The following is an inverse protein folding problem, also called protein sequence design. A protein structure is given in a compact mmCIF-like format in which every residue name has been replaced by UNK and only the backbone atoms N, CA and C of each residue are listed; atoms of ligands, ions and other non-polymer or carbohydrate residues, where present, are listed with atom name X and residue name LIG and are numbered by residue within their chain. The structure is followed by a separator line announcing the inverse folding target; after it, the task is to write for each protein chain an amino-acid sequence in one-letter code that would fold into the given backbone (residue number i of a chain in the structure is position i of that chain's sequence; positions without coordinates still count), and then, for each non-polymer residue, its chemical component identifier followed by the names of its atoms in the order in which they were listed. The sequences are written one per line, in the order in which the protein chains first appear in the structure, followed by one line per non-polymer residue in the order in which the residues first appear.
data_IF_112161096832
#
_entry.id   IF_112161096832
#
_cell.length_a   1.000
_cell.length_b   1.000
_cell.length_c   1.000
_cell.angle_alpha   90.00
_cell.angle_beta   90.00
_cell.angle_gamma   90.00
#
_symmetry.space_group_name_H-M   'P 1'
#
loop_
_entity.id
_entity.type
_entity.pdbx_description
1 polymer ?
#
# COMPACT_ATOMS: atom_id res chain seq x y z
N UNK A 1 2.83 3.99 -13.17
CA UNK A 1 3.83 3.89 -12.56
C UNK A 1 4.65 5.72 -11.92
N UNK A 2 5.47 5.37 -11.33
CA UNK A 2 5.69 6.81 -10.32
C UNK A 2 7.39 7.16 -11.50
N UNK A 3 7.29 8.32 -11.59
CA UNK A 3 8.30 8.55 -11.85
C UNK A 3 9.26 9.58 -10.82
N UNK A 4 10.34 8.89 -10.47
CA UNK A 4 10.75 9.62 -9.01
C UNK A 4 11.43 11.10 -9.10
N UNK A 5 11.73 11.32 -10.27
CA UNK A 5 12.23 13.03 -10.55
C UNK A 5 10.83 14.13 -10.44
N UNK A 6 9.81 13.42 -10.07
CA UNK A 6 8.64 14.54 -10.54
C UNK A 6 8.06 14.68 -9.24
N UNK A 7 8.17 13.91 -8.68
CA UNK A 7 6.96 13.49 -6.90
C UNK A 7 7.28 14.02 -5.83
N UNK A 8 6.41 14.51 -5.60
CA UNK A 8 7.12 14.87 -4.04
C UNK A 8 5.75 13.95 -3.45
N UNK A 9 5.70 13.82 -1.84
CA UNK A 9 5.60 12.79 -1.23
C UNK A 9 4.05 13.12 -1.44
N UNK A 10 2.98 14.05 -1.74
CA UNK A 10 2.00 14.28 -2.04
C UNK A 10 1.74 13.82 -2.88
N UNK A 11 2.16 14.18 -4.42
CA UNK A 11 1.77 13.27 -5.23
C UNK A 11 1.79 11.57 -5.05
N UNK A 12 3.28 11.41 -4.67
CA UNK A 12 2.89 10.00 -4.69
C UNK A 12 2.34 9.34 -3.83
N UNK A 13 1.69 9.96 -2.81
CA UNK A 13 0.28 9.11 -2.10
C UNK A 13 -0.75 9.18 -3.29
N UNK A 14 -1.19 9.89 -3.87
CA UNK A 14 -2.23 10.16 -4.69
C UNK A 14 -1.82 9.07 -5.37
N UNK A 15 -0.62 8.58 -6.44
CA UNK A 15 -0.78 8.10 -7.40
C UNK A 15 -0.79 6.45 -6.72
N UNK A 16 0.16 6.05 -5.52
CA UNK A 16 -0.37 4.71 -5.15
C UNK A 16 -1.15 4.33 -4.21
N UNK A 17 -2.47 5.44 -3.80
CA UNK A 17 -3.40 5.32 -3.86
C UNK A 17 -4.39 4.64 -5.02
N UNK A 18 -3.84 5.33 -6.06
CA UNK A 18 -5.07 4.87 -7.02
C UNK A 18 -4.22 3.65 -7.62
N UNK A 19 -2.94 3.38 -7.40
CA UNK A 19 -2.58 1.72 -7.84
C UNK A 19 -3.00 0.81 -7.14
N UNK A 20 -2.94 1.49 -5.87
CA UNK A 20 -3.99 -0.11 -4.65
C UNK A 20 -5.60 0.17 -5.26
N UNK A 21 -6.11 1.31 -5.91
CA UNK A 21 -7.57 0.65 -5.87
C UNK A 21 -7.92 -0.08 -7.44
N UNK A 22 -6.88 0.66 -8.26
CA UNK A 22 -6.64 -0.28 -9.54
C UNK A 22 -6.36 -1.84 -9.66
N UNK A 23 -4.91 -2.01 -8.51
CA UNK A 23 -5.23 -3.87 -8.31
C UNK A 23 -6.40 -4.41 -7.53
N UNK A 24 -6.81 -3.27 -6.78
CA UNK A 24 -7.87 -4.57 -5.84
C UNK A 24 -9.20 -4.34 -7.15
N UNK A 25 -9.62 -3.61 -8.12
CA UNK A 25 -10.49 -3.86 -8.93
C UNK A 25 -10.21 -4.99 -9.92
N UNK A 26 -8.66 -5.22 -10.03
CA UNK A 26 -8.37 -6.16 -10.89
C UNK A 26 -9.25 -7.65 -10.15
N UNK A 27 -8.50 -7.78 -8.68
CA UNK A 27 -8.55 -9.44 -7.70
C UNK A 27 -9.70 -9.42 -7.71
N UNK A 28 -10.79 -7.96 -7.46
CA UNK A 28 -12.15 -8.49 -7.25
C UNK A 28 -12.70 -9.26 -9.08
N UNK A 29 -12.26 -8.70 -10.10
CA UNK A 29 -12.37 -8.91 -11.47
C UNK A 29 -12.65 -10.66 -11.99
N UNK A 30 -11.05 -10.98 -11.44
CA UNK A 30 -10.56 -11.78 -11.38
C UNK A 30 -11.32 -13.04 -10.44
N UNK A 31 -11.90 -12.41 -9.03
CA UNK A 31 -12.82 -12.97 -7.49
C UNK A 31 -13.74 -13.50 -8.71
N UNK A 32 -14.10 -12.76 -9.69
CA UNK A 32 -16.21 -12.99 -10.13
C UNK A 32 -15.66 -13.75 -11.24
N UNK A 33 -14.71 -14.08 -11.51
CA UNK A 33 -14.38 -15.46 -12.70
C UNK A 33 -14.22 -16.50 -12.14
N UNK A 34 -13.84 -16.37 -10.52
CA UNK A 34 -13.36 -17.63 -9.90
C UNK A 34 -14.84 -18.03 -9.22
N UNK A 35 -15.67 -16.91 -8.89
CA UNK A 35 -16.42 -17.15 -8.40
C UNK A 35 -17.35 -18.59 -7.71
N UNK A 36 -17.65 -19.37 -9.12
CA UNK A 36 -18.24 -20.48 -8.45
C UNK A 36 -17.24 -21.74 -7.92
N UNK A 37 -15.49 -21.09 -7.80
CA UNK A 37 -15.07 -22.31 -7.00
C UNK A 37 -14.41 -21.81 -5.48
N UNK A 38 -14.85 -20.20 -5.20
CA UNK A 38 -14.42 -19.72 -3.96
C UNK A 38 -15.62 -19.40 -3.46
N UNK A 39 -15.61 -19.20 -2.16
CA UNK A 39 -17.26 -18.68 -0.91
C UNK A 39 -16.76 -17.12 -1.67
N UNK A 40 -17.46 -16.54 -0.99
CA UNK A 40 -17.87 -14.90 -1.40
C UNK A 40 -17.09 -14.07 -0.85
N UNK A 41 -16.95 -14.78 0.48
CA UNK A 41 -16.14 -13.61 1.40
C UNK A 41 -14.66 -13.96 1.30
N UNK A 42 -13.90 -14.97 0.31
CA UNK A 42 -12.55 -15.12 0.09
C UNK A 42 -12.41 -14.32 -1.35
N UNK A 43 -13.51 -14.29 -1.81
CA UNK A 43 -13.01 -13.37 -3.31
C UNK A 43 -12.96 -11.60 -3.15
N UNK A 44 -13.86 -11.09 -1.71
CA UNK A 44 -13.66 -10.46 -1.21
C UNK A 44 -12.59 -9.62 -0.20
N UNK A 45 -11.96 -10.67 0.28
CA UNK A 45 -11.00 -10.58 1.57
C UNK A 45 -9.65 -9.38 1.03
N UNK A 46 -9.69 -9.14 -0.24
CA UNK A 46 -8.99 -7.89 -0.88
C UNK A 46 -6.90 -8.45 -1.04
N UNK A 47 -6.95 -7.81 -0.38
CA UNK A 47 -5.06 -7.87 -0.35
C UNK A 47 -4.54 -8.80 0.90
N UNK A 48 -5.23 -8.65 1.99
CA UNK A 48 -5.03 -9.58 2.25
C UNK A 48 -4.76 -10.99 2.96
N UNK A 49 -6.14 -11.23 1.78
CA UNK A 49 -6.41 -12.26 1.03
C UNK A 49 -5.79 -12.86 -0.12
N UNK A 50 -5.17 -12.02 -0.77
CA UNK A 50 -3.85 -12.14 -1.97
C UNK A 50 -2.53 -12.47 -1.09
N UNK A 51 -2.13 -11.58 0.15
CA UNK A 51 -1.03 -11.92 0.56
C UNK A 51 -0.94 -13.21 1.23
N UNK A 52 -2.14 -13.73 2.21
CA UNK A 52 -2.32 -15.49 2.48
C UNK A 52 -2.03 -16.40 1.26
N UNK A 53 -2.45 -16.16 -0.06
CA UNK A 53 -2.82 -17.27 -1.03
C UNK A 53 -1.23 -17.16 -1.40
N UNK A 54 -0.45 -16.12 -1.59
CA UNK A 54 0.92 -15.95 -2.32
C UNK A 54 2.08 -16.83 -0.92
N UNK A 55 1.30 -16.37 0.47
CA UNK A 55 1.85 -17.19 1.52
C UNK A 55 1.95 -18.38 1.30
N UNK A 56 1.14 -18.86 1.27
CA UNK A 56 0.41 -20.53 1.27
C UNK A 56 0.28 -21.44 0.12
N UNK A 57 0.67 -20.99 -0.85
CA UNK A 57 -0.17 -21.69 -2.01
C UNK A 57 0.78 -21.33 -3.26
N UNK A 58 2.01 -20.19 -3.18
CA UNK A 58 2.91 -20.34 -4.40
C UNK A 58 4.19 -20.98 -4.15
N UNK A 59 4.65 -21.77 -4.85
CA UNK A 59 6.27 -21.47 -4.75
C UNK A 59 7.26 -20.88 -4.31
N UNK A 60 8.02 -20.81 -3.23
CA UNK A 60 8.88 -19.31 -2.60
C UNK A 60 8.05 -18.09 -2.30
N UNK A 61 6.67 -18.56 -2.13
CA UNK A 61 6.01 -17.36 -1.45
C UNK A 61 6.31 -16.35 -0.84
N UNK A 62 7.12 -16.68 0.48
CA UNK A 62 7.73 -16.15 1.48
C UNK A 62 8.35 -15.23 0.73
N UNK A 63 9.22 -15.47 0.15
CA UNK A 63 10.58 -15.40 -0.33
C UNK A 63 9.92 -13.62 -1.38
N UNK A 64 9.20 -13.98 -2.36
CA UNK A 64 8.71 -12.98 -3.15
C UNK A 64 7.35 -12.10 -2.07
N UNK A 65 7.14 -12.26 -1.53
CA UNK A 65 6.36 -11.27 -0.05
C UNK A 65 7.46 -10.55 -0.01
N UNK A 66 8.37 -11.12 0.72
CA UNK A 66 9.48 -10.05 1.38
C UNK A 66 9.82 -9.44 0.03
N UNK A 67 10.72 -9.95 -0.67
CA UNK A 67 11.23 -9.12 -1.63
C UNK A 67 9.81 -7.58 -2.12
N UNK A 68 8.92 -7.69 -2.44
CA UNK A 68 8.36 -6.90 -2.72
C UNK A 68 7.94 -5.67 -1.54
N UNK A 69 8.21 -6.38 0.11
CA UNK A 69 7.51 -5.53 0.55
C UNK A 69 8.69 -4.82 0.84
N UNK A 70 10.17 -5.01 0.57
CA UNK A 70 11.12 -4.37 0.70
C UNK A 70 11.25 -3.65 -0.73
N UNK A 71 11.32 -3.67 -1.88
CA UNK A 71 10.68 -2.62 -2.67
C UNK A 71 10.03 -1.51 -2.29
N UNK A 72 8.54 -2.03 -1.82
CA UNK A 72 7.92 -0.93 -1.52
C UNK A 72 8.89 0.07 -0.20
N UNK A 73 9.03 -0.24 0.46
CA UNK A 73 9.88 0.20 1.65
C UNK A 73 10.83 1.40 1.09
N UNK A 74 11.52 0.65 0.05
CA UNK A 74 12.57 1.75 -0.80
C UNK A 74 12.37 2.94 -1.54
N UNK A 75 10.81 3.04 -2.28
CA UNK A 75 10.06 3.46 -2.56
C UNK A 75 9.97 4.88 -2.10
N UNK A 76 8.99 4.09 -0.87
CA UNK A 76 8.78 5.11 0.52
C UNK A 76 9.40 5.69 0.96
N UNK A 77 11.25 5.66 1.06
CA UNK A 77 12.48 6.00 1.82
C UNK A 77 12.37 6.92 0.75
N UNK A 78 12.90 6.39 -0.40
CA UNK A 78 13.79 7.64 -1.88
C UNK A 78 12.28 9.15 -2.12
N UNK A 79 11.33 8.47 -1.59
CA UNK A 79 10.45 9.82 -2.15
C UNK A 79 10.03 10.91 -0.92
N UNK A 80 10.22 10.01 0.04
CA UNK A 80 10.20 10.74 1.80
C UNK A 80 11.40 11.59 1.32
N UNK A 81 12.64 11.15 1.79
CA UNK A 81 13.90 11.67 1.24
C UNK A 81 14.12 12.60 0.50
N UNK A 82 13.67 12.85 -0.60
CA UNK A 82 13.73 13.76 -1.68
C UNK A 82 12.83 14.83 -1.31
N UNK A 83 11.74 14.31 -0.26
CA UNK A 83 10.61 15.44 -0.17
C UNK A 83 11.04 16.37 0.99
N UNK A 84 12.16 15.97 1.69
CA UNK A 84 13.13 16.47 2.72
C UNK A 84 13.95 17.26 2.26
N UNK A 85 14.49 16.83 1.85
CA UNK A 85 15.47 17.65 0.99
C UNK A 85 15.38 18.97 0.24
N UNK A 86 13.85 18.72 -0.49
CA UNK A 86 13.93 19.89 -1.30
C UNK A 86 12.75 20.82 -0.51
N UNK A 87 12.31 20.49 0.75
CA UNK A 87 11.74 21.40 2.03
C UNK A 87 10.41 21.18 2.19
N UNK A 88 9.95 20.02 0.97
CA UNK A 88 8.41 19.94 1.68
C UNK A 88 8.24 19.43 2.46
N UNK A 89 8.80 18.34 3.11
CA UNK A 89 8.65 17.73 4.74
C UNK A 89 9.93 18.55 5.57
N UNK A 90 9.18 18.65 6.79
CA UNK A 90 10.43 18.84 7.88
C UNK A 90 11.57 18.30 7.71
N UNK A 91 12.79 19.20 8.38
CA UNK A 91 14.28 18.45 8.17
C UNK A 91 14.33 17.22 9.60
N UNK A 92 13.80 17.96 10.12
CA UNK A 92 14.25 16.41 11.39
C UNK A 92 13.57 15.47 11.26
N UNK A 93 12.50 14.95 10.39
CA UNK A 93 11.86 13.98 10.20
C UNK A 93 12.75 12.64 9.66
N UNK A 94 12.79 11.43 10.69
CA UNK A 94 13.42 10.08 10.25
C UNK A 94 12.41 9.40 8.74
N UNK A 95 13.28 9.40 7.65
CA UNK A 95 13.36 8.87 6.62
C UNK A 95 12.70 7.27 6.71
N UNK A 96 13.23 6.63 7.43
CA UNK A 96 13.19 5.11 7.78
C UNK A 96 11.79 4.73 8.65
N UNK A 97 11.70 5.80 9.77
CA UNK A 97 10.77 5.45 10.24
C UNK A 97 9.06 5.97 10.01
N UNK A 98 9.59 6.43 9.05
CA UNK A 98 8.37 7.40 8.73
C UNK A 98 7.84 6.63 7.10
N UNK A 99 8.19 5.96 6.47
CA UNK A 99 8.75 5.12 5.71
C UNK A 99 7.37 3.89 6.18
N UNK A 100 8.30 3.37 6.99
CA UNK A 100 7.80 2.21 7.89
C UNK A 100 5.91 2.36 8.47
N UNK A 101 6.15 3.50 8.90
CA UNK A 101 4.83 4.17 9.79
C UNK A 101 3.50 4.08 8.20
N UNK A 102 4.26 4.41 7.20
CA UNK A 102 3.42 4.43 5.86
C UNK A 102 2.77 2.91 5.65
N UNK A 103 3.49 2.09 5.27
CA UNK A 103 3.79 0.60 5.03
C UNK A 103 2.66 0.28 5.88
N UNK A 104 3.18 0.70 7.77
CA UNK A 104 2.12 -0.19 8.12
C UNK A 104 0.64 0.27 8.29
N UNK A 105 0.40 1.44 8.19
CA UNK A 105 -0.94 2.18 8.08
C UNK A 105 -1.56 0.70 6.59
N UNK A 106 -1.00 1.01 5.71
CA UNK A 106 -1.55 -0.06 4.79
C UNK A 106 -1.40 -1.52 4.95
N UNK A 107 -0.42 -2.15 5.47
CA UNK A 107 -1.23 -3.38 5.58
C UNK A 107 -2.34 -3.50 7.01
N UNK A 108 -2.20 -2.59 8.31
CA UNK A 108 -3.00 -2.55 8.95
C UNK A 108 -4.45 -2.79 8.72
N UNK A 109 -4.72 -1.46 7.77
CA UNK A 109 -5.86 -1.37 7.38
C UNK A 109 -6.06 -2.68 6.20
N UNK A 110 -5.60 -3.25 5.61
CA UNK A 110 -5.69 -3.94 4.55
C UNK A 110 -6.14 -5.34 4.92
N UNK A 111 -5.38 -5.59 6.42
CA UNK A 111 -5.49 -6.84 7.53
C UNK A 111 -7.04 -6.56 8.23
N UNK A 112 -7.27 -5.09 9.02
CA UNK A 112 -8.57 -4.93 9.94
C UNK A 112 -9.89 -4.91 8.86
N UNK A 113 -9.68 -4.28 7.85
CA UNK A 113 -10.98 -4.57 6.68
C UNK A 113 -11.60 -5.44 6.21
N UNK A 114 -10.25 -6.36 5.96
CA UNK A 114 -10.53 -7.86 5.46
C UNK A 114 -11.53 -8.66 6.42
N UNK A 115 -11.88 -8.02 7.34
CA UNK A 115 -12.67 -8.43 8.43
C UNK A 115 -14.41 -8.14 8.24
N UNK A 116 -14.30 -7.02 7.54
CA UNK A 116 -15.60 -6.57 6.76
C UNK A 116 -15.91 -6.69 5.44
N UNK A 117 -15.76 -5.38 4.52
CA UNK A 117 -15.84 -5.67 2.67
C UNK A 117 -14.71 -5.07 2.45
N UNK A 118 -13.62 -5.33 2.74
CA UNK A 118 -12.13 -5.06 2.20
C UNK A 118 -11.62 -3.90 2.47
N UNK A 119 -10.38 -3.87 1.66
CA UNK A 119 -10.22 -2.39 2.17
C UNK A 119 -10.69 -1.34 1.23
N UNK A 120 -11.00 -0.09 2.11
CA UNK A 120 -11.38 0.92 2.11
C UNK A 120 -10.42 2.20 1.12
N UNK A 121 -10.41 2.28 -0.21
CA UNK A 121 -9.34 3.11 -0.33
C UNK A 121 -9.61 5.05 0.13
N UNK A 122 -10.47 5.13 0.03
CA UNK A 122 -11.06 6.70 0.74
C UNK A 122 -10.31 6.52 2.11
N UNK A 123 -10.55 5.45 3.14
CA UNK A 123 -9.82 5.48 3.99
C UNK A 123 -8.58 5.37 4.52
N UNK A 124 -8.26 4.25 3.32
CA UNK A 124 -6.42 4.50 3.29
C UNK A 124 -5.83 6.07 2.72
N UNK A 125 -6.74 6.96 1.60
CA UNK A 125 -6.06 8.02 1.29
C UNK A 125 -6.24 9.03 2.73
N UNK A 126 -7.48 9.02 2.94
CA UNK A 126 -7.86 9.79 4.22
C UNK A 126 -6.69 9.71 5.14
N UNK A 127 -5.88 8.50 6.15
CA UNK A 127 -5.70 8.54 6.66
C UNK A 127 -3.65 8.61 6.24
N UNK A 128 -3.22 8.48 4.83
CA UNK A 128 -1.92 9.00 4.45
C UNK A 128 -1.55 10.53 4.48
N UNK A 129 -2.91 11.12 4.50
CA UNK A 129 -2.76 12.69 4.24
C UNK A 129 -3.00 13.38 5.30
N UNK A 130 -3.54 12.08 6.49
CA UNK A 130 -3.54 12.69 7.68
C UNK A 130 -1.92 12.57 8.32
N UNK A 131 -1.52 11.36 7.58
CA UNK A 131 0.19 11.59 8.26
C UNK A 131 0.56 13.28 7.24
N UNK A 132 0.68 13.05 6.17
CA UNK A 132 1.36 13.66 5.46
C UNK A 132 1.46 15.12 6.06
N UNK A 133 0.39 15.75 6.81
CA UNK A 133 -0.25 16.68 6.84
C UNK A 133 0.58 17.17 8.68
N UNK A 134 0.93 16.45 9.31
CA UNK A 134 1.71 15.85 10.18
C UNK A 134 3.44 16.33 9.93
N UNK A 135 3.43 15.94 8.74
CA UNK A 135 5.49 15.53 8.60
C UNK A 135 5.58 16.80 8.11
N UNK A 136 4.39 17.78 7.02
CA UNK A 136 4.83 18.72 6.28
C UNK A 136 5.28 19.64 6.85
N UNK A 137 6.32 21.15 6.03
CA UNK A 137 6.78 22.03 6.44
C UNK A 137 5.83 23.21 6.92
#
# INVERSE_FOLDING_TARGET
KFAPSDGSLRDFIDKYVEGVERTMGEIVRLGNIQREKMPGELANAGYFHLFQQVLFYYPDGKHKLHEWMEKEFRLWCDVIGRSVEHGELREEIDVQETAALFRQVFIGLSYQMSFSDGLDVGILRHRFLYIYGLLKR
#
